data_IF_145948255245
#
_entry.id   IF_145948255245
#
_cell.length_a   1.000
_cell.length_b   1.000
_cell.length_c   1.000
_cell.angle_alpha   90.00
_cell.angle_beta   90.00
_cell.angle_gamma   90.00
#
_symmetry.space_group_name_H-M   'P 1'
#
loop_
_entity.id
_entity.type
_entity.pdbx_description
1 polymer ?
#
# COMPACT_ATOMS: atom_id res chain seq x y z
N UNK A 1 41.38 -133.54 95.21
CA UNK A 1 41.78 -132.37 96.44
C UNK A 1 41.06 -131.40 95.81
N UNK A 2 39.79 -131.43 96.65
CA UNK A 2 39.07 -131.31 98.04
C UNK A 2 39.14 -129.58 97.56
N UNK A 3 37.93 -128.80 98.28
CA UNK A 3 36.45 -128.97 98.92
C UNK A 3 35.81 -127.65 99.09
N UNK A 4 34.59 -127.95 99.62
CA UNK A 4 33.90 -126.90 99.97
C UNK A 4 33.24 -125.97 99.27
N UNK A 5 31.86 -126.19 98.83
CA UNK A 5 30.01 -126.20 99.64
C UNK A 5 30.38 -124.77 100.32
N UNK A 6 29.19 -124.31 99.34
CA UNK A 6 27.86 -123.97 100.07
C UNK A 6 26.56 -123.27 99.17
N UNK A 7 25.93 -123.95 99.71
CA UNK A 7 24.08 -123.77 98.69
C UNK A 7 23.84 -122.98 99.90
N UNK A 8 23.18 -121.66 98.98
CA UNK A 8 22.28 -120.95 98.79
C UNK A 8 21.15 -120.41 98.73
N UNK A 9 20.08 -121.17 98.73
CA UNK A 9 18.86 -120.96 98.23
C UNK A 9 18.88 -120.24 97.12
N UNK A 10 17.79 -120.90 95.75
CA UNK A 10 17.11 -120.51 95.10
C UNK A 10 15.94 -119.49 96.11
N UNK A 11 15.84 -118.19 95.34
CA UNK A 11 14.70 -117.57 96.26
C UNK A 11 14.32 -116.64 94.78
N UNK A 12 13.29 -116.76 94.36
CA UNK A 12 12.50 -116.11 93.43
C UNK A 12 12.54 -114.30 93.43
N UNK A 13 13.27 -113.52 92.97
CA UNK A 13 12.94 -112.38 93.25
C UNK A 13 13.33 -111.27 92.06
N UNK A 14 12.42 -111.56 91.15
CA UNK A 14 11.80 -111.06 90.16
C UNK A 14 10.81 -110.94 89.22
N UNK A 15 9.46 -110.75 90.35
CA UNK A 15 8.27 -110.42 90.76
C UNK A 15 7.50 -109.32 91.26
N UNK A 16 7.84 -108.54 91.69
CA UNK A 16 7.99 -107.42 92.00
C UNK A 16 7.84 -105.71 90.92
N UNK A 17 9.08 -106.26 90.83
CA UNK A 17 9.15 -105.16 89.45
C UNK A 17 8.54 -105.13 87.90
N UNK A 18 8.14 -106.54 88.07
CA UNK A 18 7.32 -106.65 86.10
C UNK A 18 6.11 -106.22 86.71
N UNK A 19 5.40 -106.75 87.64
CA UNK A 19 4.15 -105.63 88.19
C UNK A 19 3.28 -104.36 88.55
N UNK A 20 5.41 -103.51 89.02
CA UNK A 20 5.30 -102.13 89.03
C UNK A 20 5.49 -101.77 87.68
N UNK A 21 6.14 -102.22 86.63
CA UNK A 21 6.19 -101.95 85.59
C UNK A 21 4.40 -102.05 84.51
N UNK A 22 4.04 -103.15 84.66
CA UNK A 22 2.90 -103.45 84.14
C UNK A 22 1.89 -102.26 84.74
N UNK A 23 1.67 -102.46 85.98
CA UNK A 23 0.61 -100.79 86.39
C UNK A 23 0.63 -99.58 86.10
N UNK A 24 2.24 -99.06 85.63
CA UNK A 24 2.94 -97.93 84.87
C UNK A 24 2.23 -98.09 83.87
N UNK A 25 2.41 -99.30 83.07
CA UNK A 25 1.87 -99.29 81.60
C UNK A 25 0.41 -98.98 81.26
N UNK A 26 -0.17 -99.35 82.59
CA UNK A 26 -1.76 -99.69 82.40
C UNK A 26 -1.71 -98.06 82.77
N UNK A 27 -1.44 -97.61 84.11
CA UNK A 27 -1.53 -96.03 84.10
C UNK A 27 -1.13 -95.49 82.85
N UNK A 28 -0.55 -95.19 81.85
CA UNK A 28 0.03 -94.72 80.72
C UNK A 28 -0.90 -94.56 79.82
N UNK A 29 -1.64 -96.13 79.75
CA UNK A 29 -2.65 -96.33 78.45
C UNK A 29 -3.72 -95.62 78.55
N UNK A 30 -3.71 -95.54 80.17
CA UNK A 30 -5.34 -95.06 80.49
C UNK A 30 -5.34 -93.37 80.11
N UNK A 31 -4.16 -92.81 80.37
CA UNK A 31 -3.53 -91.64 80.39
C UNK A 31 -4.03 -91.41 78.62
N UNK A 32 -3.10 -92.25 77.91
CA UNK A 32 -3.38 -92.20 76.48
C UNK A 32 -4.44 -92.12 75.90
N UNK A 33 -5.58 -92.92 76.59
CA UNK A 33 -7.28 -93.37 76.56
C UNK A 33 -7.59 -92.06 76.45
N UNK A 34 -7.51 -91.40 77.81
CA UNK A 34 -7.96 -89.84 78.51
C UNK A 34 -7.52 -88.98 76.58
N UNK A 35 -6.28 -88.29 76.86
CA UNK A 35 -5.94 -87.67 75.88
C UNK A 35 -6.56 -87.93 74.35
N UNK A 36 -6.63 -89.50 74.06
CA UNK A 36 -7.33 -89.23 72.57
C UNK A 36 -8.85 -89.19 72.56
N UNK A 37 -9.73 -89.07 73.98
CA UNK A 37 -10.89 -89.01 73.83
C UNK A 37 -10.70 -87.13 73.99
N UNK A 38 -9.41 -86.57 74.73
CA UNK A 38 -9.81 -85.10 74.71
C UNK A 38 -9.35 -84.36 73.17
N UNK A 39 -8.49 -85.21 72.65
CA UNK A 39 -8.28 -84.57 71.35
C UNK A 39 -9.73 -84.63 69.97
N UNK A 40 -10.34 -86.12 70.23
CA UNK A 40 -11.39 -86.34 69.38
C UNK A 40 -12.65 -85.00 69.53
N UNK A 41 -12.89 -84.56 70.90
CA UNK A 41 -13.65 -83.73 71.37
C UNK A 41 -13.39 -82.43 71.07
N UNK A 42 -11.97 -81.73 70.74
CA UNK A 42 -11.56 -80.69 70.46
C UNK A 42 -11.26 -80.85 68.45
N UNK A 43 -11.18 -81.70 68.09
CA UNK A 43 -11.35 -81.80 66.66
C UNK A 43 -13.01 -81.44 66.63
N UNK A 44 -13.72 -82.42 67.22
CA UNK A 44 -14.80 -81.84 66.74
C UNK A 44 -15.43 -80.66 66.75
N UNK A 45 -15.27 -79.83 68.11
CA UNK A 45 -15.06 -78.33 69.03
C UNK A 45 -14.64 -77.44 66.99
N UNK A 46 -13.58 -77.81 66.85
CA UNK A 46 -12.99 -76.76 66.09
C UNK A 46 -13.56 -77.30 64.54
N UNK A 47 -13.89 -78.18 64.06
CA UNK A 47 -14.40 -78.24 62.76
C UNK A 47 -15.99 -77.45 62.44
N UNK A 48 -16.84 -77.44 63.25
CA UNK A 48 -17.91 -76.23 63.71
C UNK A 48 -17.18 -74.72 62.83
N UNK A 49 -16.04 -74.55 63.67
CA UNK A 49 -15.29 -72.79 63.13
C UNK A 49 -15.29 -73.40 61.91
N UNK A 50 -14.30 -74.06 61.35
CA UNK A 50 -13.83 -74.34 60.05
C UNK A 50 -14.90 -74.63 59.04
N UNK A 51 -16.08 -75.32 59.34
CA UNK A 51 -17.22 -75.27 58.43
C UNK A 51 -17.83 -74.02 58.25
N UNK A 52 -17.72 -73.29 59.67
CA UNK A 52 -18.19 -71.69 59.55
C UNK A 52 -17.72 -70.62 58.53
N UNK A 53 -16.02 -70.78 58.43
CA UNK A 53 -14.97 -69.82 58.24
C UNK A 53 -15.58 -70.68 57.00
N UNK A 54 -14.83 -71.53 55.93
CA UNK A 54 -15.18 -72.22 54.39
C UNK A 54 -17.21 -71.57 53.91
N UNK A 55 -18.15 -71.74 55.02
CA UNK A 55 -19.42 -70.69 54.59
C UNK A 55 -19.12 -69.07 54.18
N UNK A 56 -18.28 -68.17 55.42
CA UNK A 56 -17.96 -67.11 55.05
C UNK A 56 -17.63 -67.00 53.90
N UNK A 57 -16.52 -67.66 53.38
CA UNK A 57 -15.39 -67.39 52.24
C UNK A 57 -16.28 -67.84 51.13
N UNK A 58 -17.10 -68.52 51.21
CA UNK A 58 -18.47 -68.59 49.92
C UNK A 58 -19.11 -67.53 49.82
N UNK A 59 -19.50 -66.76 50.96
CA UNK A 59 -20.29 -65.87 50.48
C UNK A 59 -19.55 -64.72 50.60
N UNK A 60 -18.26 -64.17 50.88
CA UNK A 60 -17.56 -63.12 50.40
C UNK A 60 -17.43 -63.22 48.87
N UNK A 61 -18.03 -62.49 48.02
CA UNK A 61 -17.67 -62.14 46.19
C UNK A 61 -15.92 -62.50 46.19
N UNK A 62 -15.98 -63.50 45.35
CA UNK A 62 -14.55 -63.53 45.30
C UNK A 62 -14.23 -62.22 44.45
N UNK A 63 -14.01 -61.57 44.87
CA UNK A 63 -13.59 -60.05 44.01
C UNK A 63 -11.73 -59.88 43.74
N UNK A 64 -11.43 -60.34 42.69
CA UNK A 64 -9.61 -60.11 42.65
C UNK A 64 -9.13 -61.42 42.28
N UNK A 65 -9.75 -62.62 41.59
CA UNK A 65 -8.97 -63.63 40.95
C UNK A 65 -9.05 -64.56 39.76
N UNK A 66 -10.22 -63.70 39.01
CA UNK A 66 -10.69 -64.34 37.96
C UNK A 66 -11.02 -63.54 37.20
N UNK A 67 -10.04 -62.86 36.16
CA UNK A 67 -10.45 -61.61 35.19
C UNK A 67 -9.46 -60.50 35.10
N UNK A 68 -7.88 -61.68 35.13
CA UNK A 68 -7.42 -60.34 35.09
C UNK A 68 -7.11 -59.65 33.29
N UNK A 69 -8.13 -58.84 33.05
CA UNK A 69 -7.92 -57.96 32.34
C UNK A 69 -7.31 -56.64 33.02
N UNK A 70 -6.45 -56.19 32.98
CA UNK A 70 -5.66 -55.84 34.26
C UNK A 70 -5.73 -54.14 34.32
N UNK A 71 -6.32 -53.90 36.15
CA UNK A 71 -6.42 -52.92 36.56
C UNK A 71 -5.78 -52.23 36.23
N UNK A 72 -4.32 -52.24 35.96
CA UNK A 72 -3.37 -51.99 35.61
C UNK A 72 -3.15 -51.17 33.99
N UNK A 73 -3.77 -52.24 33.03
CA UNK A 73 -3.92 -51.92 31.43
C UNK A 73 -4.90 -50.61 31.23
N UNK A 74 -5.85 -50.60 32.37
CA UNK A 74 -7.29 -49.53 32.43
C UNK A 74 -6.30 -48.27 32.86
N UNK A 75 -5.76 -48.21 33.97
CA UNK A 75 -5.06 -46.95 34.46
C UNK A 75 -3.75 -46.60 33.38
N UNK A 76 -2.88 -47.53 32.75
CA UNK A 76 -2.28 -47.43 31.60
C UNK A 76 -3.04 -46.30 30.07
N UNK A 77 -3.90 -47.18 30.54
CA UNK A 77 -5.16 -46.53 28.93
C UNK A 77 -5.43 -45.00 29.12
N UNK A 78 -5.98 -44.70 30.70
CA UNK A 78 -6.08 -43.95 31.30
C UNK A 78 -4.64 -42.45 31.37
N UNK A 79 -3.64 -43.01 31.86
CA UNK A 79 -2.65 -42.25 31.72
C UNK A 79 -2.44 -41.94 30.54
N UNK A 80 -2.63 -42.23 29.38
CA UNK A 80 -2.04 -42.39 28.05
C UNK A 80 -2.95 -40.87 27.45
N UNK A 81 -4.37 -41.05 27.81
CA UNK A 81 -5.50 -40.33 27.56
C UNK A 81 -5.07 -38.97 27.90
N UNK A 82 -4.80 -38.85 29.36
CA UNK A 82 -4.15 -37.45 29.85
C UNK A 82 -2.85 -37.26 28.89
N UNK A 83 -2.09 -38.06 29.13
CA UNK A 83 -0.61 -37.47 28.36
C UNK A 83 -0.97 -37.20 26.90
N UNK A 84 -2.08 -37.47 25.76
CA UNK A 84 -2.36 -36.76 24.75
C UNK A 84 -2.88 -35.31 25.49
N UNK A 85 -3.35 -35.53 26.16
CA UNK A 85 -4.68 -34.43 26.41
C UNK A 85 -3.50 -33.51 27.23
N UNK A 86 -2.58 -33.77 27.51
CA UNK A 86 -1.67 -32.63 27.74
C UNK A 86 -0.45 -31.93 26.63
N UNK A 87 0.07 -32.61 25.99
CA UNK A 87 0.26 -32.76 24.58
C UNK A 87 -0.19 -31.34 23.82
N UNK A 88 -1.24 -31.67 23.83
CA UNK A 88 -2.45 -30.68 22.56
C UNK A 88 -2.32 -29.62 23.80
N UNK A 89 -2.52 -29.65 24.53
CA UNK A 89 -2.81 -28.78 25.57
C UNK A 89 -1.24 -27.23 25.76
N UNK A 90 -0.59 -28.10 25.78
CA UNK A 90 0.97 -27.57 25.79
C UNK A 90 1.23 -26.88 24.36
N UNK A 91 0.61 -27.29 23.66
CA UNK A 91 0.53 -26.68 22.09
C UNK A 91 -0.45 -25.65 21.97
N UNK A 92 -1.00 -25.64 22.41
CA UNK A 92 -2.68 -24.73 22.26
C UNK A 92 -2.07 -23.60 22.87
N UNK A 93 -1.29 -23.67 24.11
CA UNK A 93 -0.88 -22.59 25.10
C UNK A 93 0.59 -21.76 24.07
N UNK A 94 1.42 -22.44 23.07
CA UNK A 94 2.71 -22.08 22.73
C UNK A 94 1.81 -21.46 20.97
N UNK A 95 0.57 -21.92 20.58
CA UNK A 95 0.24 -21.12 19.47
C UNK A 95 -0.29 -19.56 20.22
N UNK A 96 -1.17 -19.93 21.37
CA UNK A 96 -1.70 -18.68 22.04
C UNK A 96 -0.51 -17.66 22.15
N UNK A 97 0.60 -18.03 22.98
CA UNK A 97 1.63 -17.28 23.31
C UNK A 97 2.07 -16.68 21.58
N UNK A 98 2.45 -17.56 20.36
CA UNK A 98 3.08 -17.16 19.07
C UNK A 98 1.92 -16.06 18.32
N UNK A 99 0.55 -16.26 18.96
CA UNK A 99 -0.86 -15.51 18.25
C UNK A 99 -0.86 -14.00 19.12
N UNK A 100 -0.33 -14.16 20.39
CA UNK A 100 0.11 -12.91 21.37
C UNK A 100 1.01 -12.05 21.08
N UNK A 101 1.90 -12.72 20.31
CA UNK A 101 3.24 -11.88 20.44
C UNK A 101 2.99 -11.09 18.37
N UNK A 102 2.41 -12.02 17.65
CA UNK A 102 2.06 -11.40 16.56
C UNK A 102 1.31 -10.35 16.74
N UNK A 103 0.38 -10.55 17.66
CA UNK A 103 -0.81 -9.26 17.41
C UNK A 103 -0.31 -8.00 18.19
N UNK A 104 0.61 -8.20 19.41
CA UNK A 104 1.89 -7.14 19.62
C UNK A 104 2.56 -6.54 18.53
N UNK A 105 3.11 -7.52 17.68
CA UNK A 105 3.93 -6.77 16.75
C UNK A 105 3.07 -5.79 15.88
N UNK A 106 1.73 -6.71 15.43
CA UNK A 106 0.98 -5.49 15.18
C UNK A 106 0.10 -4.48 15.35
N UNK A 107 -0.16 -4.59 16.63
CA UNK A 107 -0.39 -3.27 17.85
C UNK A 107 0.70 -2.17 17.57
N UNK A 108 1.98 -2.78 17.52
CA UNK A 108 3.26 -1.77 17.56
C UNK A 108 3.33 -1.01 16.16
N UNK A 109 3.28 -2.18 15.17
CA UNK A 109 3.46 -1.01 13.81
C UNK A 109 2.46 -0.20 13.75
N UNK A 110 0.79 -0.69 14.18
CA UNK A 110 -0.15 0.33 13.54
C UNK A 110 -0.28 1.66 14.44
N UNK A 111 0.42 1.91 15.83
CA UNK A 111 0.48 2.52 16.55
C UNK A 111 2.07 3.55 16.01
N UNK A 112 3.09 3.14 15.37
CA UNK A 112 4.14 3.63 14.60
C UNK A 112 3.56 4.41 13.35
N UNK A 113 3.03 3.80 12.76
CA UNK A 113 2.02 4.01 11.21
C UNK A 113 0.98 5.37 11.83
N UNK A 114 0.80 5.23 13.22
CA UNK A 114 -0.37 6.25 13.60
C UNK A 114 0.43 7.26 14.10
N UNK A 115 1.36 7.35 14.53
CA UNK A 115 2.08 8.37 15.18
C UNK A 115 2.83 9.13 13.69
N UNK A 116 3.23 8.31 12.81
CA UNK A 116 4.18 9.02 11.49
C UNK A 116 2.86 9.89 10.56
N UNK A 117 1.73 9.39 10.78
CA UNK A 117 0.43 10.37 9.77
C UNK A 117 0.08 11.27 10.92
N UNK A 118 0.37 11.57 12.71
CA UNK A 118 -0.17 12.38 13.53
C UNK A 118 1.05 13.58 13.49
N UNK A 119 2.35 13.71 12.85
CA UNK A 119 3.28 14.09 12.10
C UNK A 119 3.09 14.97 11.19
N UNK A 120 2.61 13.60 10.57
CA UNK A 120 2.74 14.31 8.55
C UNK A 120 1.88 15.53 8.53
N UNK A 121 0.84 14.91 8.88
CA UNK A 121 -0.61 15.84 8.71
C UNK A 121 -0.23 17.49 9.34
N UNK A 122 0.28 17.83 10.23
CA UNK A 122 1.29 19.30 10.50
C UNK A 122 2.06 20.20 9.96
N UNK A 123 3.20 18.83 9.45
CA UNK A 123 3.91 18.87 8.26
C UNK A 123 4.07 20.03 6.93
N UNK A 124 2.31 18.84 6.37
CA UNK A 124 2.07 19.48 4.81
C UNK A 124 1.32 20.30 5.06
N UNK A 125 0.51 20.83 6.41
CA UNK A 125 -0.01 21.42 6.43
C UNK A 125 0.59 23.13 6.07
N UNK A 126 2.12 22.86 7.10
CA UNK A 126 2.64 24.20 7.06
C UNK A 126 3.43 24.33 5.59
N UNK A 127 3.60 23.67 5.03
CA UNK A 127 4.30 23.36 3.64
C UNK A 127 3.08 23.70 2.27
N UNK A 128 1.95 23.57 2.79
CA UNK A 128 0.59 24.27 2.16
C UNK A 128 0.43 25.57 2.31
N UNK A 129 1.02 26.06 3.47
CA UNK A 129 0.63 27.08 4.08
C UNK A 129 1.91 28.11 3.21
N UNK A 130 3.15 27.43 3.62
CA UNK A 130 4.21 28.33 2.65
C UNK A 130 4.11 28.50 1.48
N UNK A 131 3.52 27.47 0.57
CA UNK A 131 3.11 27.67 -0.95
C UNK A 131 2.16 28.36 -1.45
N UNK A 132 1.44 28.54 -0.69
CA UNK A 132 -0.24 29.47 -0.78
C UNK A 132 0.39 30.87 -0.41
N UNK A 133 1.31 30.96 0.59
CA UNK A 133 1.86 32.60 0.93
C UNK A 133 3.15 33.04 -0.30
N UNK A 134 3.40 32.00 -1.26
CA UNK A 134 4.67 32.34 -2.20
C UNK A 134 4.10 32.60 -3.36
N UNK A 135 2.95 31.67 -3.79
CA UNK A 135 1.57 32.23 -4.77
C UNK A 135 1.18 33.32 -4.21
N UNK A 136 0.29 33.99 -3.27
CA UNK A 136 0.00 35.25 -2.83
C UNK A 136 0.71 36.25 -3.51
N UNK A 137 2.29 36.48 -3.11
CA UNK A 137 3.11 37.00 -3.13
C UNK A 137 3.70 37.48 -4.47
N UNK A 138 3.74 36.18 -5.22
CA UNK A 138 3.84 36.27 -6.95
C UNK A 138 2.93 36.62 -7.66
N UNK A 139 1.57 36.39 -7.27
CA UNK A 139 0.15 36.83 -7.71
C UNK A 139 0.09 38.66 -7.23
N UNK A 140 0.76 39.13 -5.95
CA UNK A 140 0.59 40.62 -5.90
C UNK A 140 1.61 41.21 -7.06
N UNK A 141 2.65 40.74 -7.37
CA UNK A 141 3.91 41.21 -7.69
C UNK A 141 3.12 41.52 -9.72
N UNK A 142 2.49 40.04 -9.95
CA UNK A 142 2.01 40.37 -10.97
C UNK A 142 0.59 41.58 -11.27
N UNK A 143 0.08 41.73 -10.23
CA UNK A 143 -1.23 42.99 -10.36
C UNK A 143 0.13 44.07 -10.47
N UNK A 144 0.42 44.16 -9.67
CA UNK A 144 1.94 45.41 -9.85
C UNK A 144 2.24 45.63 -11.12
N UNK A 145 2.69 44.79 -11.82
CA UNK A 145 3.54 44.72 -13.14
C UNK A 145 2.16 44.96 -13.91
N UNK A 146 1.13 44.53 -13.76
CA UNK A 146 -0.02 44.51 -14.92
C UNK A 146 -0.98 46.07 -14.87
N UNK A 147 -1.13 47.04 -13.39
CA UNK A 147 -0.83 48.15 -13.33
C UNK A 147 0.24 49.81 -13.31
N UNK A 148 1.19 48.77 -13.76
CA UNK A 148 2.60 49.21 -14.45
C UNK A 148 2.35 50.14 -15.71
N UNK A 149 1.70 48.63 -16.40
CA UNK A 149 2.03 48.54 -17.57
C UNK A 149 0.46 48.96 -18.54
N UNK A 150 -0.33 49.30 -17.33
CA UNK A 150 -2.07 49.81 -18.10
C UNK A 150 -1.51 51.32 -18.06
N UNK A 151 -1.09 51.86 -17.05
CA UNK A 151 -0.49 53.21 -17.02
C UNK A 151 0.44 53.91 -17.98
N UNK A 152 1.09 52.64 -18.28
CA UNK A 152 2.03 53.47 -19.45
C UNK A 152 1.52 53.60 -20.69
N UNK A 153 0.48 52.71 -20.76
CA UNK A 153 -0.53 52.80 -21.95
C UNK A 153 -1.00 53.81 -22.13
N UNK A 154 -2.01 54.44 -21.29
CA UNK A 154 -2.35 55.93 -21.58
C UNK A 154 -1.78 57.04 -21.69
N UNK A 155 0.00 56.83 -21.73
CA UNK A 155 0.74 57.76 -22.27
C UNK A 155 0.42 57.31 -23.39
N UNK A 156 0.39 56.76 -24.51
CA UNK A 156 0.73 56.40 -25.60
C UNK A 156 -0.81 57.26 -26.24
N UNK A 157 -1.64 57.99 -25.55
CA UNK A 157 -2.45 58.77 -26.22
C UNK A 157 -2.59 59.83 -27.41
N UNK A 158 -0.69 60.66 -26.86
CA UNK A 158 -0.34 61.63 -27.97
C UNK A 158 -0.66 60.90 -29.12
N UNK A 159 0.44 60.12 -29.55
CA UNK A 159 0.47 58.96 -30.61
C UNK A 159 -0.37 59.07 -31.21
N UNK A 160 -1.21 58.44 -30.73
CA UNK A 160 -2.64 57.91 -31.19
C UNK A 160 -3.36 59.24 -32.02
N UNK A 161 -3.05 60.42 -31.39
CA UNK A 161 -3.64 61.77 -31.45
C UNK A 161 -3.31 62.30 -32.48
N UNK A 162 -1.40 62.21 -32.59
CA UNK A 162 -1.34 63.08 -33.92
C UNK A 162 -1.39 62.13 -35.22
N UNK A 163 -1.20 60.94 -34.76
CA UNK A 163 -1.31 59.69 -36.30
C UNK A 163 -2.75 60.08 -36.78
N UNK A 164 -4.00 60.11 -36.12
CA UNK A 164 -5.11 60.76 -36.18
C UNK A 164 -5.28 62.09 -37.11
N UNK A 165 -4.91 63.12 -36.70
CA UNK A 165 -4.13 64.59 -37.15
C UNK A 165 -3.88 64.51 -38.47
N UNK A 166 -2.67 63.82 -38.85
CA UNK A 166 -1.50 63.43 -39.94
C UNK A 166 -2.94 62.89 -41.21
N UNK A 167 -3.77 61.67 -40.73
CA UNK A 167 -4.47 60.88 -41.32
C UNK A 167 -5.98 62.03 -41.85
N UNK A 168 -6.75 63.01 -40.98
CA UNK A 168 -7.14 63.99 -41.52
C UNK A 168 -6.48 64.69 -42.23
N UNK A 169 -5.21 65.43 -42.46
CA UNK A 169 -4.44 66.57 -43.06
C UNK A 169 -4.29 65.87 -44.05
N UNK A 170 -4.06 64.63 -44.85
CA UNK A 170 -3.65 64.00 -45.93
C UNK A 170 -5.35 63.45 -46.32
N UNK A 171 -6.71 63.15 -45.70
CA UNK A 171 -7.35 63.28 -46.19
C UNK A 171 -8.15 64.47 -47.06
N UNK A 172 -8.23 65.27 -46.30
CA UNK A 172 -8.33 67.04 -46.60
C UNK A 172 -7.74 67.56 -48.00
N UNK A 173 -6.39 67.34 -48.19
CA UNK A 173 -5.49 67.13 -49.02
C UNK A 173 -5.64 66.61 -50.13
N UNK A 174 -6.01 65.32 -50.19
CA UNK A 174 -6.25 64.35 -51.41
C UNK A 174 -7.91 65.05 -51.59
N UNK A 175 -8.39 65.19 -51.07
CA UNK A 175 -9.95 65.85 -51.65
C UNK A 175 -9.55 66.84 -52.00
N UNK A 176 -8.90 68.08 -52.05
CA UNK A 176 -8.61 69.19 -52.65
C UNK A 176 -7.74 69.01 -54.07
N UNK A 177 -6.98 67.91 -53.81
CA UNK A 177 -6.76 67.50 -55.25
C UNK A 177 -7.10 66.30 -56.41
N UNK A 178 -8.76 65.86 -55.48
CA UNK A 178 -9.35 65.38 -56.60
C UNK A 178 -9.89 65.89 -57.92
N UNK A 179 -9.68 65.53 -58.90
CA UNK A 179 -11.04 66.05 -60.38
C UNK A 179 -12.13 65.51 -60.31
N UNK A 180 -12.79 66.55 -60.30
CA UNK A 180 -14.64 66.91 -59.88
C UNK A 180 -15.28 65.88 -60.53
N UNK A 181 -14.55 64.74 -61.44
CA UNK A 181 -15.04 63.43 -62.36
C UNK A 181 -14.81 62.18 -61.42
N UNK A 182 -14.12 62.32 -60.39
CA UNK A 182 -13.48 60.80 -60.17
C UNK A 182 -13.83 61.04 -58.19
N UNK A 183 -14.16 59.80 -57.73
CA UNK A 183 -13.77 59.71 -56.03
C UNK A 183 -12.57 59.85 -55.69
N UNK A 184 -12.46 60.36 -54.40
CA UNK A 184 -11.15 60.19 -53.57
C UNK A 184 -11.03 58.73 -53.28
N UNK A 185 -9.53 58.40 -53.34
CA UNK A 185 -9.04 56.83 -53.39
C UNK A 185 -8.99 56.59 -51.86
N UNK A 186 -9.00 55.35 -51.49
CA UNK A 186 -9.44 54.92 -50.00
C UNK A 186 -8.41 55.19 -49.17
N UNK A 187 -7.20 54.31 -50.05
CA UNK A 187 -5.85 54.11 -49.57
C UNK A 187 -4.60 55.24 -49.13
N UNK A 188 -4.35 55.28 -48.20
CA UNK A 188 -3.16 56.32 -47.52
C UNK A 188 -2.34 56.79 -48.46
N UNK A 189 -1.40 55.96 -48.86
CA UNK A 189 -0.39 55.78 -50.14
C UNK A 189 -0.92 56.64 -51.47
N UNK A 190 -2.42 55.89 -51.64
CA UNK A 190 -2.87 56.46 -53.25
C UNK A 190 -3.50 58.01 -53.07
N UNK A 191 -3.83 58.64 -52.05
CA UNK A 191 -4.01 60.00 -51.41
C UNK A 191 -2.86 60.74 -51.92
N UNK A 192 -1.39 59.91 -51.51
CA UNK A 192 -0.50 60.94 -51.32
C UNK A 192 0.08 60.72 -52.67
N UNK A 193 -0.22 59.90 -53.09
CA UNK A 193 0.51 59.69 -54.59
C UNK A 193 -0.35 60.60 -55.73
N UNK A 194 -1.54 60.86 -55.64
CA UNK A 194 -2.67 61.68 -55.80
C UNK A 194 -2.11 63.08 -55.71
N UNK A 195 -2.04 63.99 -54.15
CA UNK A 195 -1.62 64.90 -53.81
C UNK A 195 -0.51 65.57 -54.75
N UNK A 196 0.40 64.14 -54.73
CA UNK A 196 1.85 64.37 -55.20
C UNK A 196 1.93 64.52 -56.90
N UNK A 197 0.74 63.96 -57.49
CA UNK A 197 0.46 63.59 -59.14
C UNK A 197 -0.15 65.35 -59.55
N UNK A 198 -1.28 66.06 -58.07
CA UNK A 198 -1.62 67.27 -58.52
C UNK A 198 -0.48 68.26 -58.61
N UNK A 199 -0.03 67.93 -57.91
CA UNK A 199 1.41 69.08 -57.78
C UNK A 199 2.01 69.14 -58.80
N UNK A 200 2.59 68.24 -58.75
CA UNK A 200 3.11 68.24 -60.30
C UNK A 200 2.40 68.87 -61.72
N UNK A 201 1.36 68.32 -62.00
CA UNK A 201 0.64 68.87 -63.01
C UNK A 201 0.31 70.44 -62.49
N UNK A 202 0.54 71.05 -61.54
CA UNK A 202 0.21 71.97 -61.15
C UNK A 202 1.35 72.97 -61.18
N UNK A 203 2.28 72.61 -61.32
CA UNK A 203 3.38 73.22 -61.04
C UNK A 203 4.55 72.89 -63.48
N UNK A 204 3.62 71.69 -63.67
CA UNK A 204 4.18 71.70 -65.21
C UNK A 204 3.18 72.94 -65.71
N UNK A 205 1.54 73.36 -65.60
CA UNK A 205 0.45 74.04 -65.75
C UNK A 205 1.77 75.35 -65.57
N UNK A 206 2.06 75.78 -64.64
CA UNK A 206 2.70 77.11 -64.64
C UNK A 206 3.24 77.12 -65.28
N UNK A 207 4.05 76.59 -65.48
CA UNK A 207 5.76 76.28 -66.47
C UNK A 207 5.13 76.43 -67.91
N UNK A 208 4.38 75.61 -68.52
CA UNK A 208 3.76 76.18 -69.47
C UNK A 208 3.03 77.23 -70.00
N UNK A 209 1.98 78.09 -68.71
CA UNK A 209 1.93 79.27 -69.12
C UNK A 209 2.38 80.29 -68.60
N UNK A 210 4.13 80.14 -67.90
CA UNK A 210 4.95 80.90 -68.28
C UNK A 210 5.54 81.27 -69.40
N UNK A 211 5.86 80.22 -70.44
CA UNK A 211 6.68 79.95 -71.70
C UNK A 211 5.81 80.20 -72.94
N UNK A 212 4.12 80.38 -72.44
CA UNK A 212 3.24 80.86 -73.43
C UNK A 212 3.48 82.88 -73.30
N UNK A 213 3.89 83.05 -72.02
CA UNK A 213 3.91 84.49 -71.70
C UNK A 213 5.39 84.62 -71.83
N UNK A 214 5.91 83.88 -72.70
CA UNK A 214 7.41 85.11 -72.84
C UNK A 214 7.16 85.78 -74.23
N UNK A 215 7.87 86.98 -74.52
CA UNK A 215 7.83 88.12 -74.81
C UNK A 215 7.56 88.24 -76.58
N UNK A 216 5.82 88.74 -76.56
CA UNK A 216 5.64 89.11 -77.83
C UNK A 216 6.85 89.72 -78.72
N UNK A 217 7.41 89.18 -79.41
CA UNK A 217 8.14 89.52 -80.52
C UNK A 217 7.50 89.51 -82.09
N UNK A 218 6.94 90.56 -82.42
CA UNK A 218 6.43 90.59 -83.87
C UNK A 218 7.22 89.82 -84.70
N UNK A 219 6.28 88.87 -85.62
CA UNK A 219 7.13 88.28 -86.66
C UNK A 219 6.67 88.78 -88.11
N UNK A 220 7.73 89.51 -88.71
CA UNK A 220 7.30 89.69 -90.03
C UNK A 220 7.73 88.58 -90.85
N UNK A 221 7.07 88.09 -92.25
CA UNK A 221 7.10 87.13 -92.61
C UNK A 221 8.26 86.14 -93.17
N UNK A 222 8.51 84.83 -93.02
CA UNK A 222 8.30 84.20 -94.29
C UNK A 222 8.74 82.45 -94.48
N UNK A 223 7.86 82.60 -94.97
CA UNK A 223 7.69 80.65 -95.20
C UNK A 223 8.63 80.35 -96.50
N UNK A 224 9.14 78.96 -96.83
CA UNK A 224 7.91 77.77 -96.34
C UNK A 224 8.85 76.22 -96.42
N UNK A 225 7.97 75.42 -95.70
CA UNK A 225 7.39 73.85 -96.25
C UNK A 225 7.66 73.20 -94.91
N UNK A 226 6.30 72.51 -94.85
CA UNK A 226 5.95 71.27 -94.43
C UNK A 226 6.31 70.14 -93.88
N UNK A 227 5.89 69.03 -93.43
CA UNK A 227 5.88 67.59 -93.29
C UNK A 227 6.99 67.14 -92.48
N UNK A 228 6.36 66.29 -91.46
CA UNK A 228 7.42 65.05 -90.66
C UNK A 228 6.73 64.87 -89.57
N UNK A 229 5.56 64.72 -89.09
CA UNK A 229 5.29 63.22 -87.99
C UNK A 229 5.46 63.16 -86.40
N UNK A 230 4.58 63.24 -85.64
CA UNK A 230 4.21 62.82 -84.34
C UNK A 230 5.44 61.09 -84.43
N UNK A 231 5.83 60.91 -83.27
CA UNK A 231 6.29 60.01 -82.22
C UNK A 231 6.46 60.37 -80.72
N UNK A 232 5.39 59.74 -80.09
CA UNK A 232 5.44 59.67 -78.74
C UNK A 232 5.94 58.09 -78.68
N UNK A 233 6.58 57.57 -77.82
CA UNK A 233 6.32 56.11 -77.25
C UNK A 233 6.20 56.44 -75.72
N UNK A 234 5.63 54.87 -75.49
CA UNK A 234 5.03 54.61 -74.06
C UNK A 234 6.12 53.79 -72.96
N UNK A 235 5.64 54.30 -71.95
CA UNK A 235 6.48 53.02 -71.24
C UNK A 235 6.55 52.17 -70.94
N UNK A 236 7.63 51.25 -70.61
CA UNK A 236 7.59 50.19 -69.99
C UNK A 236 7.18 49.81 -68.61
N UNK A 237 6.21 49.06 -68.34
CA UNK A 237 6.05 47.84 -66.99
C UNK A 237 6.50 46.71 -67.06
N UNK A 238 6.98 46.51 -65.77
CA UNK A 238 7.16 45.31 -64.86
C UNK A 238 6.81 45.33 -63.76
N UNK A 239 5.63 44.65 -62.99
CA UNK A 239 6.27 44.19 -62.22
C UNK A 239 6.74 43.09 -61.28
N UNK A 240 7.08 42.92 -60.11
CA UNK A 240 8.09 42.31 -58.91
C UNK A 240 7.03 41.46 -58.34
N UNK A 241 7.75 39.55 -58.51
CA UNK A 241 7.39 38.79 -58.03
C UNK A 241 6.89 39.02 -56.50
N UNK A 242 6.31 37.51 -55.89
CA UNK A 242 6.53 36.69 -54.42
C UNK A 242 6.35 35.22 -54.93
N UNK A 243 7.72 34.72 -53.72
CA UNK A 243 7.94 33.58 -54.16
C UNK A 243 7.63 33.15 -52.73
N UNK A 244 6.08 31.92 -52.23
CA UNK A 244 5.82 31.10 -51.25
C UNK A 244 7.23 29.94 -51.15
N UNK A 245 7.65 30.34 -49.40
CA UNK A 245 7.96 28.65 -49.08
C UNK A 245 7.95 28.99 -47.65
N UNK A 246 7.50 27.82 -46.88
CA UNK A 246 7.47 27.84 -45.53
C UNK A 246 8.06 26.02 -45.64
N UNK A 247 8.71 25.67 -45.06
CA UNK A 247 9.00 24.33 -44.68
C UNK A 247 8.36 23.63 -43.19
N UNK A 248 7.82 22.80 -43.79
CA UNK A 248 7.40 21.46 -42.38
C UNK A 248 8.36 21.34 -42.23
N UNK A 249 7.95 21.01 -40.50
CA UNK A 249 7.43 19.35 -39.95
C UNK A 249 7.89 19.25 -38.46
N UNK A 250 7.61 18.05 -37.63
CA UNK A 250 6.05 17.21 -37.46
C UNK A 250 6.63 17.42 -35.60
N UNK A 251 6.16 16.71 -34.45
CA UNK A 251 6.55 15.58 -33.54
C UNK A 251 5.06 15.67 -32.81
N UNK A 252 5.12 14.25 -31.90
CA UNK A 252 3.87 13.72 -31.91
C UNK A 252 3.08 13.50 -30.25
N UNK A 253 1.54 13.75 -30.31
CA UNK A 253 1.37 13.33 -28.74
C UNK A 253 1.23 12.21 -28.40
N UNK A 254 1.34 12.58 -26.64
CA UNK A 254 1.80 11.19 -25.96
C UNK A 254 0.30 10.48 -26.08
N UNK A 255 0.08 8.97 -25.90
CA UNK A 255 -0.62 8.14 -25.41
C UNK A 255 -0.31 8.39 -23.72
N UNK A 256 -1.82 7.72 -23.02
CA UNK A 256 -2.21 7.47 -21.61
C UNK A 256 -2.32 6.48 -21.52
N UNK A 257 -2.57 5.90 -20.11
CA UNK A 257 -2.82 4.73 -19.32
C UNK A 257 -1.30 3.75 -19.51
N UNK A 258 -0.81 3.11 -17.96
CA UNK A 258 -1.39 2.67 -16.92
C UNK A 258 -0.64 1.83 -16.11
N UNK A 259 -1.27 2.57 -14.66
CA UNK A 259 -0.52 1.65 -13.50
C UNK A 259 -1.17 0.11 -13.34
N UNK A 260 -0.47 -0.85 -13.07
CA UNK A 260 -0.68 -1.84 -12.30
C UNK A 260 0.30 -2.78 -11.60
N UNK A 261 0.21 -3.11 -10.60
CA UNK A 261 0.49 -3.83 -9.01
C UNK A 261 0.35 -5.39 -9.69
N UNK A 262 1.05 -6.02 -9.38
CA UNK A 262 0.67 -7.25 -8.85
C UNK A 262 1.85 -8.49 -9.01
N UNK A 263 2.29 -8.90 -7.80
CA UNK A 263 3.06 -10.11 -6.80
C UNK A 263 4.18 -9.75 -6.29
#
# INVERSE_FOLDING_TARGET
PVAMDTGKGAGPSDTGDKDRDLQVLFQELCQLQAKQRKLKRQVVKYKLFEDYLIKVLEKIPQGSSQGEEPAEALVEAMVEHYRKLFTVSQDIQKHLEAFSRMNQAVHRSLESLEEGHRALIPSLKIQLCQLQKRCHLQQEQWQQLEHDVTSQKDTGSSEKQLLSYMQMAINSMAQRCCPSAHDVPRGLFSKLDLIQEFILDKMETVRFISLLRGPRACWSEDNPKDQGLRRYPRPFRKHSKSQDSIPRSPFPGPQTSEDSSLF
#
